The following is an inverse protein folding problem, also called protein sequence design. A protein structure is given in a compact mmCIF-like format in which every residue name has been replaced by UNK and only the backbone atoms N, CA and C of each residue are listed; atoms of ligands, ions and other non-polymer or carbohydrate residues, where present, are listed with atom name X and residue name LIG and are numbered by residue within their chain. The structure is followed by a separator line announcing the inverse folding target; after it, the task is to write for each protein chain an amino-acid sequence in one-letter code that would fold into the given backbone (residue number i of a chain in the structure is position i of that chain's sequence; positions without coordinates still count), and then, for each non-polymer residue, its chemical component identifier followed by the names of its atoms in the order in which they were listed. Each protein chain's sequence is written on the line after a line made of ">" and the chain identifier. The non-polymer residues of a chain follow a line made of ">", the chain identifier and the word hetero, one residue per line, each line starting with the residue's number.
data_IF_758443657598
#
_entry.id   IF_758443657598
#
_cell.length_a   1.000
_cell.length_b   1.000
_cell.length_c   1.000
_cell.angle_alpha   90.00
_cell.angle_beta   90.00
_cell.angle_gamma   90.00
#
_symmetry.space_group_name_H-M   'P 1'
#
loop_
_entity.id
_entity.type
_entity.pdbx_description
1 polymer ?
#
# COMPACT_ATOMS: atom_id res chain seq x y z
N UNK A 1 -21.02 -5.16 -9.24
CA UNK A 1 -20.72 -5.27 -7.64
C UNK A 1 -20.30 -7.19 -8.21
N UNK A 2 -21.05 -8.09 -8.87
CA UNK A 2 -20.72 -9.10 -8.93
C UNK A 2 -19.33 -9.77 -9.43
N UNK A 3 -18.84 -8.99 -9.99
CA UNK A 3 -17.35 -9.19 -10.87
C UNK A 3 -16.45 -8.75 -9.59
N UNK A 4 -16.57 -7.52 -8.76
CA UNK A 4 -15.57 -7.36 -7.40
C UNK A 4 -15.64 -8.72 -6.28
N UNK A 5 -17.36 -8.89 -6.23
CA UNK A 5 -17.35 -9.62 -5.22
C UNK A 5 -16.25 -11.11 -5.35
N UNK A 6 -16.80 -11.55 -7.41
CA UNK A 6 -16.06 -12.45 -7.58
C UNK A 6 -14.59 -12.77 -7.86
N UNK A 7 -14.06 -11.71 -7.80
CA UNK A 7 -12.11 -11.22 -7.91
C UNK A 7 -11.84 -11.36 -6.45
N UNK A 8 -12.38 -10.81 -5.04
CA UNK A 8 -12.09 -10.27 -3.57
C UNK A 8 -12.22 -11.53 -2.83
N UNK A 9 -13.37 -12.48 -3.37
CA UNK A 9 -13.49 -13.62 -2.55
C UNK A 9 -12.47 -14.37 -2.61
N UNK A 10 -12.13 -15.05 -3.88
CA UNK A 10 -10.72 -15.99 -4.41
C UNK A 10 -9.45 -15.27 -3.43
N UNK A 11 -9.55 -13.62 -3.60
CA UNK A 11 -8.12 -13.29 -2.90
C UNK A 11 -8.12 -13.62 -1.58
N UNK A 12 -9.22 -13.47 -0.76
CA UNK A 12 -9.36 -13.67 0.81
C UNK A 12 -8.75 -14.82 0.80
N UNK A 13 -9.51 -16.09 0.09
CA UNK A 13 -9.15 -17.33 0.34
C UNK A 13 -7.76 -17.39 0.09
N UNK A 14 -7.37 -17.25 -0.81
CA UNK A 14 -5.66 -17.37 -1.31
C UNK A 14 -4.87 -16.97 0.06
N UNK A 15 -5.18 -15.45 0.68
CA UNK A 15 -4.18 -15.26 1.42
C UNK A 15 -3.08 -15.51 2.96
N UNK A 16 -3.79 -16.59 3.65
CA UNK A 16 -3.07 -17.79 4.02
C UNK A 16 -2.06 -18.48 3.29
N UNK A 17 -2.21 -18.45 2.22
CA UNK A 17 -1.12 -18.62 1.19
C UNK A 17 -0.25 -18.27 0.83
N UNK A 18 -0.20 -17.20 1.03
CA UNK A 18 1.16 -16.79 -0.14
C UNK A 18 2.29 -15.85 1.54
N UNK A 19 3.07 -14.69 0.60
CA UNK A 19 3.93 -13.82 1.18
C UNK A 19 3.17 -13.00 2.02
N UNK A 20 2.05 -12.40 1.88
CA UNK A 20 1.55 -11.13 2.56
C UNK A 20 1.89 -10.06 1.81
N UNK A 21 2.91 -10.00 0.65
CA UNK A 21 3.38 -9.10 -0.04
C UNK A 21 2.81 -8.60 -0.72
N UNK A 22 2.79 -7.60 -1.51
CA UNK A 22 1.83 -6.98 -2.57
C UNK A 22 2.89 -6.02 -3.67
N UNK A 23 2.19 -5.88 -4.53
CA UNK A 23 3.10 -5.11 -5.69
C UNK A 23 2.18 -3.80 -5.56
N UNK A 24 3.03 -2.76 -6.02
CA UNK A 24 2.58 -1.44 -5.63
C UNK A 24 2.01 -0.77 -6.33
N UNK A 25 2.20 -1.41 -7.54
CA UNK A 25 1.36 -0.55 -8.90
C UNK A 25 0.09 -1.74 -9.02
N UNK A 26 -0.52 -2.59 -8.43
CA UNK A 26 -1.69 -3.25 -8.47
C UNK A 26 -2.14 -3.44 -7.57
N UNK A 27 -2.38 -2.10 -6.60
CA UNK A 27 -2.84 -1.83 -5.49
C UNK A 27 -4.18 -0.57 -5.98
N UNK A 28 -5.01 -1.45 -5.09
CA UNK A 28 -6.35 -0.51 -5.64
C UNK A 28 -6.52 0.62 -5.01
N UNK A 29 -7.10 1.72 -5.38
CA UNK A 29 -7.64 2.72 -4.49
C UNK A 29 -8.32 2.73 -2.92
N UNK A 30 -8.99 1.63 -3.11
CA UNK A 30 -9.36 1.06 -1.49
C UNK A 30 -8.68 1.12 -0.05
N UNK A 31 -7.00 0.83 -0.44
CA UNK A 31 -6.40 0.36 -0.07
C UNK A 31 -5.82 2.15 1.06
N UNK A 32 -6.01 1.85 2.37
CA UNK A 32 -5.40 2.75 3.03
C UNK A 32 -4.26 3.25 2.81
N UNK A 33 -4.09 4.52 2.83
CA UNK A 33 -3.13 5.51 2.23
C UNK A 33 -2.18 4.79 3.62
N UNK A 34 -1.34 4.66 3.57
CA UNK A 34 0.45 4.41 5.17
C UNK A 34 -0.50 3.32 5.65
N UNK A 35 -1.72 2.34 4.88
CA UNK A 35 -1.85 1.51 6.06
C UNK A 35 -1.30 -0.21 5.90
N UNK A 36 -1.12 -1.37 6.59
CA UNK A 36 0.03 -2.23 6.83
C UNK A 36 -0.07 -2.99 4.96
N UNK A 37 -1.20 -2.96 4.08
CA UNK A 37 -0.86 -3.45 2.93
C UNK A 37 -0.04 -2.83 1.99
N UNK A 38 0.38 -1.24 2.52
CA UNK A 38 1.00 -0.15 1.63
C UNK A 38 2.50 -0.08 1.87
N UNK A 39 2.53 -0.55 3.50
CA UNK A 39 3.86 -1.37 3.94
C UNK A 39 4.34 -2.47 3.72
N UNK A 40 3.41 -3.53 3.29
CA UNK A 40 3.82 -4.69 3.01
C UNK A 40 4.50 -4.52 1.36
N UNK A 41 3.92 -3.59 0.89
CA UNK A 41 4.52 -3.18 -0.64
C UNK A 41 6.09 -2.97 -1.03
N UNK A 42 6.79 -2.56 0.38
CA UNK A 42 8.18 -1.91 0.47
C UNK A 42 9.03 -2.99 1.50
N UNK A 43 8.00 -3.73 2.04
CA UNK A 43 8.93 -4.53 3.72
C UNK A 43 9.68 -3.66 4.25
N UNK A 44 10.84 -3.73 4.72
CA UNK A 44 11.67 -3.48 4.89
C UNK A 44 12.80 -2.35 4.46
N UNK A 45 12.26 -1.77 3.31
CA UNK A 45 12.62 -0.63 2.48
C UNK A 45 11.52 0.50 3.37
N UNK A 46 10.01 0.17 3.50
CA UNK A 46 9.29 1.35 3.81
C UNK A 46 9.54 2.73 4.99
N UNK A 47 10.67 2.18 6.23
CA UNK A 47 11.39 3.07 6.91
C UNK A 47 12.21 4.34 6.45
N UNK A 48 12.86 3.73 5.00
CA UNK A 48 13.59 5.21 4.16
C UNK A 48 12.98 5.56 3.83
N UNK A 49 12.08 5.55 2.93
CA UNK A 49 11.15 5.85 1.74
C UNK A 49 10.38 6.79 2.96
N UNK A 50 9.77 6.57 4.49
CA UNK A 50 9.41 7.54 5.10
C UNK A 50 10.42 9.17 5.28
N UNK A 51 11.54 8.17 5.65
CA UNK A 51 12.42 9.84 5.70
C UNK A 51 12.84 10.23 4.81
N UNK A 52 12.75 9.97 2.92
CA UNK A 52 12.85 10.35 1.67
C UNK A 52 11.62 11.18 1.52
N UNK A 53 10.32 10.83 1.69
CA UNK A 53 8.91 11.72 1.99
C UNK A 53 9.60 13.14 2.97
N UNK A 54 9.85 12.71 4.36
CA UNK A 54 9.91 13.64 5.38
C UNK A 54 10.66 14.65 4.64
N UNK A 55 11.83 14.14 4.03
CA UNK A 55 12.88 15.62 3.12
C UNK A 55 12.30 15.78 2.24
N UNK A 56 11.90 14.91 1.40
CA UNK A 56 11.56 15.83 -0.22
C UNK A 56 10.27 16.34 -0.35
N UNK A 57 8.87 15.80 0.58
CA UNK A 57 7.63 16.28 0.43
C UNK A 57 7.09 16.21 1.94
N UNK A 58 7.31 17.10 2.89
CA UNK A 58 6.57 17.16 4.07
C UNK A 58 5.60 17.75 4.43
N UNK A 59 5.29 18.52 3.36
CA UNK A 59 3.78 18.85 3.43
C UNK A 59 3.12 17.77 2.93
N UNK A 60 2.80 16.72 2.34
CA UNK A 60 2.96 15.77 1.70
C UNK A 60 1.54 16.25 0.44
N UNK A 61 1.92 16.58 -0.27
CA UNK A 61 1.35 17.55 -1.71
C UNK A 61 1.54 16.76 -2.72
N UNK A 62 2.35 15.57 -3.14
CA UNK A 62 1.70 14.32 -3.60
C UNK A 62 1.40 13.07 -2.82
N UNK A 63 0.36 13.29 -3.05
CA UNK A 63 -0.47 12.14 -2.22
C UNK A 63 -1.55 11.47 -3.07
N UNK A 64 -1.92 11.65 -4.18
CA UNK A 64 -2.75 11.00 -5.07
C UNK A 64 -2.43 9.30 -5.59
N UNK A 65 -1.46 9.02 -5.34
CA UNK A 65 -0.81 7.62 -5.33
C UNK A 65 -0.83 7.12 -4.01
N UNK A 66 -0.33 5.71 -4.59
CA UNK A 66 0.19 4.41 -3.30
C UNK A 66 0.94 5.76 -2.85
N UNK A 67 0.15 6.21 -1.57
CA UNK A 67 1.20 7.08 -1.05
C UNK A 67 2.04 6.94 0.10
N UNK A 68 2.92 7.40 0.71
CA UNK A 68 3.39 7.01 1.97
C UNK A 68 3.50 8.22 2.61
N UNK A 69 2.91 8.06 3.89
CA UNK A 69 2.86 9.58 4.87
C UNK A 69 4.07 10.01 5.28
N UNK A 70 4.19 11.20 5.05
CA UNK A 70 5.23 11.54 6.48
C UNK A 70 5.08 11.76 7.53
N UNK A 71 6.01 11.88 8.53
CA UNK A 71 5.65 11.80 10.15
C UNK A 71 6.35 13.36 10.91
N UNK A 72 6.80 14.22 9.71
CA UNK A 72 6.98 15.77 10.35
C UNK A 72 6.26 16.61 10.12
#
# INVERSE_FOLDING_TARGET
>A
EVHIKWNRDPWEAMKPHTTGGVYVNEIGREVEEGGDMMRSAYGAAYPRLVEMKNKYDPKNLFRHNQNIKPTV
#
